data_IF_619145073484
#
_entry.id   IF_619145073484
#
_cell.length_a   1.000
_cell.length_b   1.000
_cell.length_c   1.000
_cell.angle_alpha   90.00
_cell.angle_beta   90.00
_cell.angle_gamma   90.00
#
_symmetry.space_group_name_H-M   'P 1'
#
loop_
_entity.id
_entity.type
_entity.pdbx_description
1 polymer ?
#
# COMPACT_ATOMS: atom_id res chain seq x y z
N UNK A 1 57.47 -10.00 -64.28
CA UNK A 1 58.48 -8.54 -63.99
C UNK A 1 58.56 -8.19 -61.82
N UNK A 2 59.51 -9.59 -61.87
CA UNK A 2 60.92 -8.27 -61.15
C UNK A 2 60.50 -8.29 -59.69
N UNK A 3 60.94 -9.17 -58.51
CA UNK A 3 62.08 -9.27 -58.36
C UNK A 3 62.31 -8.55 -56.88
N UNK A 4 62.33 -8.85 -55.58
CA UNK A 4 63.28 -9.60 -54.63
C UNK A 4 63.19 -9.42 -53.34
N UNK A 5 63.15 -10.59 -52.50
CA UNK A 5 64.02 -11.11 -51.57
C UNK A 5 64.55 -9.60 -50.65
N UNK A 6 64.69 -10.05 -49.70
CA UNK A 6 65.56 -11.00 -48.52
C UNK A 6 64.99 -10.67 -46.66
N UNK A 7 64.51 -11.47 -45.65
CA UNK A 7 65.30 -12.14 -45.03
C UNK A 7 65.99 -11.69 -43.50
N UNK A 8 65.66 -12.16 -42.58
CA UNK A 8 66.09 -13.05 -41.17
C UNK A 8 65.81 -13.78 -40.10
N UNK A 9 65.47 -15.08 -40.57
CA UNK A 9 66.68 -15.77 -39.71
C UNK A 9 66.45 -15.21 -38.14
N UNK A 10 66.20 -16.23 -37.27
CA UNK A 10 66.14 -17.46 -36.59
C UNK A 10 65.46 -18.02 -35.39
N UNK A 11 64.46 -19.17 -35.34
CA UNK A 11 64.66 -20.27 -34.92
C UNK A 11 64.51 -20.54 -33.15
N UNK A 12 63.35 -21.09 -32.89
CA UNK A 12 63.34 -22.19 -32.07
C UNK A 12 63.69 -22.04 -30.74
N UNK A 13 62.77 -22.57 -29.84
CA UNK A 13 62.36 -22.90 -28.41
C UNK A 13 61.28 -23.31 -28.11
N UNK A 14 61.16 -24.49 -28.41
CA UNK A 14 59.93 -25.63 -27.48
C UNK A 14 60.18 -25.74 -25.95
N UNK A 15 59.41 -24.95 -24.92
CA UNK A 15 59.65 -25.21 -23.70
C UNK A 15 58.60 -25.47 -23.25
N UNK A 16 58.18 -26.71 -22.63
CA UNK A 16 57.50 -26.87 -21.68
C UNK A 16 56.38 -26.54 -20.60
N UNK A 17 55.01 -26.11 -20.78
CA UNK A 17 54.32 -25.17 -19.67
C UNK A 17 54.43 -25.89 -18.66
N UNK A 18 54.77 -25.40 -17.50
CA UNK A 18 54.51 -25.86 -15.98
C UNK A 18 52.97 -25.39 -15.80
N UNK A 19 52.22 -26.13 -15.18
CA UNK A 19 50.89 -26.38 -14.77
C UNK A 19 50.86 -25.51 -13.30
N UNK A 20 50.54 -24.16 -13.13
CA UNK A 20 50.11 -23.56 -11.93
C UNK A 20 48.96 -23.45 -12.20
N UNK A 21 47.56 -24.49 -11.65
CA UNK A 21 46.37 -24.21 -10.98
C UNK A 21 46.12 -23.13 -10.02
N UNK A 22 45.75 -21.92 -10.47
CA UNK A 22 45.40 -20.95 -9.73
C UNK A 22 43.88 -21.24 -9.61
N UNK A 23 43.16 -21.70 -8.03
CA UNK A 23 42.21 -21.89 -7.45
C UNK A 23 41.68 -20.32 -6.68
N UNK A 24 40.90 -20.02 -7.77
CA UNK A 24 40.48 -18.44 -7.19
C UNK A 24 39.23 -18.91 -6.44
N UNK A 25 39.30 -19.31 -5.33
CA UNK A 25 38.25 -19.09 -4.37
C UNK A 25 37.23 -18.11 -3.94
N UNK A 26 36.27 -18.13 -4.71
CA UNK A 26 34.80 -17.11 -4.64
C UNK A 26 34.61 -17.12 -2.82
N UNK A 27 34.93 -16.97 -2.52
CA UNK A 27 34.13 -16.17 -0.65
C UNK A 27 32.85 -15.74 -1.15
N UNK A 28 31.43 -16.43 -1.38
CA UNK A 28 30.53 -16.13 -1.36
C UNK A 28 29.95 -15.53 0.14
N UNK A 29 30.32 -14.46 0.16
CA UNK A 29 29.66 -14.48 1.76
C UNK A 29 28.14 -13.82 1.65
N UNK A 30 27.12 -15.21 2.11
CA UNK A 30 25.95 -14.56 2.14
C UNK A 30 25.67 -13.91 3.32
N UNK A 31 25.66 -12.73 3.52
CA UNK A 31 25.17 -11.89 4.15
C UNK A 31 24.00 -12.04 4.96
N UNK A 32 23.86 -12.68 6.20
CA UNK A 32 22.81 -13.08 6.47
C UNK A 32 22.24 -11.53 7.13
N UNK A 33 21.55 -11.00 6.89
CA UNK A 33 21.29 -9.88 7.08
C UNK A 33 20.29 -10.33 8.42
N UNK A 34 20.70 -10.09 10.01
CA UNK A 34 19.91 -10.31 11.66
C UNK A 34 18.28 -9.58 11.02
N UNK A 35 17.42 -10.13 11.26
CA UNK A 35 15.98 -9.41 10.80
C UNK A 35 16.17 -8.75 12.16
N UNK A 36 16.22 -7.10 11.84
CA UNK A 36 16.58 -5.92 12.94
C UNK A 36 15.27 -6.22 13.83
N UNK A 37 14.92 -6.70 15.12
CA UNK A 37 13.98 -6.54 16.09
C UNK A 37 13.83 -5.26 16.25
N UNK A 38 11.82 -5.13 15.95
CA UNK A 38 11.86 -3.75 16.01
C UNK A 38 11.00 -3.80 17.30
N UNK A 39 10.95 -2.86 18.18
CA UNK A 39 10.29 -2.41 19.60
C UNK A 39 9.15 -1.84 19.15
N UNK A 40 8.12 -2.72 19.77
CA UNK A 40 6.40 -2.79 19.68
C UNK A 40 6.25 -1.90 21.63
N UNK A 41 5.66 -1.24 21.86
CA UNK A 41 5.55 -0.40 22.90
C UNK A 41 4.56 -1.85 23.39
N UNK A 42 5.34 -1.99 24.81
CA UNK A 42 4.72 -2.58 25.96
C UNK A 42 3.37 -2.56 26.46
N UNK A 43 2.87 -1.55 26.17
CA UNK A 43 1.68 -0.66 26.80
C UNK A 43 0.61 -1.03 25.07
N UNK A 44 -0.43 -1.25 25.15
CA UNK A 44 -1.13 -1.37 24.06
C UNK A 44 -1.36 -0.04 23.65
N UNK A 45 -1.93 1.12 24.97
CA UNK A 45 -2.15 2.36 24.28
C UNK A 45 -1.85 3.04 23.95
N UNK A 46 -0.36 2.64 23.57
CA UNK A 46 0.99 3.35 22.98
C UNK A 46 1.39 2.95 21.47
N UNK A 47 0.18 1.79 21.08
CA UNK A 47 0.60 1.28 19.77
C UNK A 47 -0.70 1.56 19.08
N UNK A 48 -0.84 2.74 18.39
CA UNK A 48 -2.13 2.58 17.62
C UNK A 48 -2.31 2.15 16.49
N UNK A 49 -3.19 1.44 16.12
CA UNK A 49 -3.32 0.49 15.23
C UNK A 49 -4.10 1.16 13.63
N UNK A 50 -3.20 0.96 12.71
CA UNK A 50 -4.78 1.28 11.50
C UNK A 50 -4.60 0.41 10.60
N UNK A 51 -5.90 0.02 10.05
CA UNK A 51 -6.37 -1.01 9.17
C UNK A 51 -6.28 -0.48 7.74
N UNK A 52 -4.96 -0.60 6.78
CA UNK A 52 -5.55 0.04 5.39
C UNK A 52 -6.22 -0.66 4.21
N UNK A 53 -7.10 -0.93 3.69
CA UNK A 53 -8.34 -1.36 3.03
C UNK A 53 -8.58 -0.57 1.41
N UNK A 54 -8.89 -1.15 0.73
CA UNK A 54 -9.50 -0.89 -0.87
C UNK A 54 -8.37 -1.61 -1.65
N UNK A 55 -8.57 -0.42 -2.92
CA UNK A 55 -6.99 -1.26 -3.76
C UNK A 55 -6.22 -0.53 -4.27
N UNK A 56 -5.62 -0.30 -5.63
CA UNK A 56 -4.74 0.25 -6.06
C UNK A 56 -4.23 1.47 -5.52
N UNK A 57 -5.39 2.60 -5.37
CA UNK A 57 -5.01 4.11 -4.64
C UNK A 57 -4.64 4.35 -3.13
N UNK A 58 -5.05 2.62 -2.25
CA UNK A 58 -5.27 2.69 -1.00
C UNK A 58 -3.04 1.91 -0.99
N UNK A 59 -3.30 0.43 -1.82
CA UNK A 59 -2.03 0.33 -1.85
C UNK A 59 -0.52 0.98 -2.84
N UNK A 60 -0.94 1.94 -3.33
CA UNK A 60 -0.31 2.58 -4.09
C UNK A 60 -0.15 2.08 -5.54
N UNK A 61 -0.08 2.91 -6.70
CA UNK A 61 -0.20 3.27 -8.12
C UNK A 61 1.66 3.93 -8.26
N UNK A 62 2.40 4.30 -8.34
CA UNK A 62 3.40 4.68 -8.26
C UNK A 62 4.81 4.21 -8.03
N UNK A 63 5.72 4.03 -8.89
CA UNK A 63 6.93 3.23 -8.57
C UNK A 63 7.31 4.27 -7.20
N UNK A 64 8.49 3.44 -6.63
CA UNK A 64 9.32 4.07 -5.53
C UNK A 64 10.46 4.46 -5.70
N UNK A 65 10.91 5.18 -5.38
CA UNK A 65 11.73 6.94 -5.97
C UNK A 65 13.06 5.89 -4.55
N UNK A 66 14.14 6.77 -4.84
CA UNK A 66 15.38 6.63 -3.91
C UNK A 66 14.86 7.26 -2.54
N UNK A 67 15.16 6.81 -1.50
CA UNK A 67 14.80 7.33 0.01
C UNK A 67 13.55 6.39 0.16
N UNK A 68 12.65 6.27 -0.92
CA UNK A 68 11.32 5.15 0.12
C UNK A 68 11.23 4.55 1.08
N UNK A 69 12.25 3.44 0.85
CA UNK A 69 12.79 2.44 2.08
C UNK A 69 13.18 2.32 2.96
N UNK A 70 13.49 3.95 3.44
CA UNK A 70 13.63 4.18 4.60
C UNK A 70 12.60 4.32 5.68
N UNK A 71 13.22 4.21 6.96
CA UNK A 71 12.03 3.52 7.87
C UNK A 71 11.47 5.36 8.27
N UNK A 72 10.62 5.67 8.59
CA UNK A 72 9.69 6.51 8.82
C UNK A 72 9.52 6.35 10.41
N UNK A 73 9.95 7.56 11.18
CA UNK A 73 10.14 6.94 12.86
C UNK A 73 9.02 7.13 13.45
N UNK A 74 8.81 6.12 14.54
CA UNK A 74 7.48 6.11 14.99
C UNK A 74 5.99 5.33 14.01
N UNK A 75 6.27 4.85 12.88
CA UNK A 75 5.90 3.60 12.15
C UNK A 75 6.39 2.15 12.36
N UNK A 76 5.52 1.42 12.51
CA UNK A 76 5.83 0.09 11.89
C UNK A 76 4.37 -0.45 10.72
N UNK A 77 4.87 -1.32 10.07
CA UNK A 77 4.02 -2.10 8.84
C UNK A 77 4.03 -3.63 9.84
N UNK A 78 3.25 -3.78 9.69
CA UNK A 78 2.62 -5.12 9.56
C UNK A 78 3.35 -5.86 8.47
N UNK A 79 3.68 -7.20 8.36
CA UNK A 79 4.48 -8.45 7.62
C UNK A 79 3.16 -8.92 7.16
N UNK A 80 2.70 -9.06 5.66
CA UNK A 80 1.83 -9.84 5.37
C UNK A 80 2.51 -11.97 5.98
N UNK A 81 1.54 -12.51 6.69
CA UNK A 81 1.55 -13.94 7.02
C UNK A 81 0.51 -15.09 6.45
N UNK A 82 0.51 -16.08 6.15
CA UNK A 82 -0.03 -16.89 5.56
C UNK A 82 -0.96 -17.18 6.95
N UNK A 83 -2.00 -18.42 6.52
CA UNK A 83 -2.86 -18.84 7.74
C UNK A 83 -2.14 -19.71 8.24
N UNK A 84 -2.35 -19.83 9.68
CA UNK A 84 -1.16 -20.52 10.53
C UNK A 84 -0.20 -19.50 11.13
N UNK A 85 0.53 -18.88 10.05
CA UNK A 85 1.31 -18.24 10.50
C UNK A 85 1.18 -17.18 11.60
N UNK A 86 1.85 -16.70 12.42
CA UNK A 86 2.02 -15.56 12.92
C UNK A 86 2.59 -14.32 12.36
N UNK A 87 1.68 -13.19 12.07
CA UNK A 87 2.24 -11.76 11.25
C UNK A 87 3.59 -11.56 12.33
N UNK A 88 4.47 -10.43 11.39
CA UNK A 88 5.79 -9.74 12.35
C UNK A 88 5.40 -8.72 11.85
N UNK A 89 5.92 -7.50 12.77
CA UNK A 89 6.27 -6.52 12.86
C UNK A 89 7.42 -6.01 11.75
N UNK A 90 7.73 -5.04 11.10
CA UNK A 90 8.72 -4.27 10.46
C UNK A 90 8.83 -2.95 10.42
N UNK A 91 9.85 -2.41 10.45
CA UNK A 91 10.40 -0.54 10.24
C UNK A 91 9.45 -0.28 8.89
N UNK A 92 8.48 0.75 9.42
CA UNK A 92 7.56 1.74 8.96
C UNK A 92 8.16 2.13 7.48
N UNK A 93 8.48 1.50 6.56
CA UNK A 93 9.20 1.92 4.89
C UNK A 93 8.43 1.00 3.76
N UNK A 94 8.25 2.36 2.85
CA UNK A 94 7.50 1.44 1.29
C UNK A 94 8.02 0.01 1.11
N UNK A 95 7.70 -0.50 0.18
CA UNK A 95 6.90 -1.06 -0.25
C UNK A 95 5.62 -1.30 1.37
N UNK A 96 4.63 -0.88 1.49
CA UNK A 96 3.87 -1.16 2.75
C UNK A 96 2.93 -2.22 2.18
N UNK A 97 2.44 -2.68 0.83
CA UNK A 97 1.67 -3.65 0.44
C UNK A 97 2.08 -4.88 0.11
N UNK A 98 2.27 -5.76 0.60
CA UNK A 98 2.93 -6.91 0.02
C UNK A 98 2.21 -7.69 -1.51
N UNK A 99 1.09 -8.04 -0.61
CA UNK A 99 -0.01 -8.59 -1.70
C UNK A 99 -0.46 -8.11 -2.88
N UNK A 100 0.39 -8.08 -3.74
CA UNK A 100 0.02 -7.39 -5.21
C UNK A 100 -0.27 -8.54 -5.97
N UNK A 101 -1.41 -8.46 -7.28
CA UNK A 101 -1.37 -9.29 -7.93
C UNK A 101 -0.05 -8.86 -9.39
N UNK A 102 0.50 -7.75 -9.30
CA UNK A 102 1.91 -7.59 -10.29
C UNK A 102 3.12 -7.37 -9.47
N UNK A 103 2.95 -8.15 -7.84
CA UNK A 103 4.40 -7.73 -7.22
C UNK A 103 5.27 -6.33 -7.19
N UNK A 104 4.83 -5.56 -7.95
CA UNK A 104 5.50 -4.63 -7.92
C UNK A 104 5.35 -3.67 -6.57
N UNK A 105 6.75 -3.25 -6.30
CA UNK A 105 6.62 -2.63 -5.07
C UNK A 105 6.05 -1.01 -5.64
N UNK A 106 5.42 -0.46 -4.52
CA UNK A 106 4.71 0.67 -4.81
C UNK A 106 4.88 2.10 -3.73
N UNK A 107 4.66 2.97 -4.03
CA UNK A 107 4.41 4.32 -3.45
C UNK A 107 3.02 4.55 -3.00
N UNK A 108 2.06 4.91 -2.13
CA UNK A 108 0.93 4.56 -1.22
C UNK A 108 0.60 5.45 -0.05
N UNK A 109 -0.27 5.82 0.58
CA UNK A 109 -0.27 7.19 1.06
C UNK A 109 -0.55 6.46 2.73
N UNK A 110 -0.49 5.32 3.06
CA UNK A 110 -0.23 5.20 4.51
C UNK A 110 0.81 5.57 5.06
N UNK A 111 2.06 5.44 4.66
CA UNK A 111 2.94 6.29 5.59
C UNK A 111 2.92 7.49 6.25
N UNK A 112 2.34 8.40 4.64
CA UNK A 112 2.60 10.30 5.27
C UNK A 112 1.17 10.43 6.36
N UNK A 113 0.11 9.53 6.20
CA UNK A 113 -0.71 9.72 7.26
C UNK A 113 -0.12 8.93 8.37
N UNK A 114 0.31 7.93 8.75
CA UNK A 114 1.13 7.52 9.84
C UNK A 114 1.79 8.65 10.46
N UNK A 115 2.96 9.16 10.06
CA UNK A 115 3.70 10.21 9.84
C UNK A 115 3.01 11.67 10.69
N UNK A 116 2.18 11.82 9.93
CA UNK A 116 1.33 13.27 10.02
C UNK A 116 0.32 12.79 11.24
N UNK A 117 -0.35 11.82 11.59
CA UNK A 117 -1.08 11.48 12.76
C UNK A 117 0.27 11.08 14.21
N UNK A 118 1.34 10.55 14.12
CA UNK A 118 1.97 10.92 15.45
C UNK A 118 2.53 11.67 15.59
N UNK A 119 2.87 13.20 14.61
CA UNK A 119 3.65 14.38 15.14
C UNK A 119 2.87 15.28 16.05
N UNK A 120 2.05 14.75 16.80
CA UNK A 120 1.62 15.66 17.77
C UNK A 120 1.35 14.57 18.91
N UNK A 121 1.70 13.58 18.89
CA UNK A 121 1.10 12.15 19.97
C UNK A 121 2.63 11.32 20.36
N UNK A 122 3.31 12.15 21.61
CA UNK A 122 4.65 12.06 22.23
C UNK A 122 4.43 10.94 22.71
N UNK A 123 5.32 9.88 22.58
CA UNK A 123 5.03 8.44 22.77
C UNK A 123 4.40 7.48 22.40
N UNK A 124 3.45 7.58 21.19
CA UNK A 124 2.88 6.85 20.45
C UNK A 124 3.41 6.43 18.91
N UNK A 125 3.61 4.88 19.08
CA UNK A 125 4.06 4.63 17.77
C UNK A 125 2.53 3.89 17.11
N UNK A 126 2.87 4.28 15.84
CA UNK A 126 1.53 3.80 14.86
C UNK A 126 1.51 2.68 13.99
N UNK A 127 1.50 1.62 14.12
CA UNK A 127 0.89 0.12 13.03
C UNK A 127 0.05 -0.41 11.87
N UNK A 128 0.64 0.03 11.15
CA UNK A 128 0.21 -0.04 9.58
C UNK A 128 -0.23 -1.76 9.17
N UNK A 129 -1.53 -1.78 9.21
CA UNK A 129 -1.72 -2.86 8.57
C UNK A 129 -2.05 -2.64 7.16
N UNK A 130 -1.44 -3.35 6.46
CA UNK A 130 -1.38 -3.23 4.73
C UNK A 130 -2.20 -4.66 4.22
N UNK A 131 -3.55 -4.10 4.14
CA UNK A 131 -4.71 -5.26 3.69
C UNK A 131 -5.35 -4.45 2.40
N UNK A 132 -4.84 -3.96 1.43
CA UNK A 132 -5.34 -3.37 -0.02
C UNK A 132 -4.80 -4.29 -1.20
N UNK A 133 -5.56 -4.27 -1.91
CA UNK A 133 -5.58 -5.29 -3.12
C UNK A 133 -6.24 -4.76 -4.06
N UNK A 134 -4.82 -3.98 -5.61
CA UNK A 134 -5.06 -3.79 -6.70
C UNK A 134 -6.17 -4.07 -7.13
N UNK A 135 -7.00 -3.42 -8.35
CA UNK A 135 -8.25 -4.15 -9.19
C UNK A 135 -9.48 -4.66 -8.93
N UNK A 136 -9.53 -5.16 -7.59
CA UNK A 136 -10.29 -5.45 -6.54
C UNK A 136 -11.60 -4.75 -6.67
N UNK A 137 -12.83 -4.86 -6.95
CA UNK A 137 -14.41 -4.55 -6.74
C UNK A 137 -14.50 -4.72 -5.29
N UNK A 138 -15.52 -3.49 -4.69
CA UNK A 138 -15.91 -4.15 -2.94
C UNK A 138 -16.01 -5.70 -3.12
N UNK A 139 -17.13 -6.43 -3.85
CA UNK A 139 -17.47 -7.65 -3.55
C UNK A 139 -16.11 -8.63 -3.30
N UNK A 140 -14.99 -8.36 -3.78
CA UNK A 140 -14.00 -9.30 -3.31
C UNK A 140 -13.19 -8.75 -2.50
N UNK A 141 -13.45 -7.65 -1.96
CA UNK A 141 -13.26 -6.96 -0.22
C UNK A 141 -13.87 -7.41 0.37
N UNK A 142 -14.82 -7.77 0.63
CA UNK A 142 -16.07 -8.09 1.33
C UNK A 142 -15.90 -9.37 1.47
N UNK A 143 -16.99 -9.97 3.12
CA UNK A 143 -17.12 -11.03 3.90
C UNK A 143 -17.34 -12.11 3.09
N UNK A 144 -16.81 -13.05 3.19
CA UNK A 144 -16.64 -14.29 2.40
C UNK A 144 -15.53 -14.74 1.56
N UNK A 145 -14.86 -13.32 0.95
CA UNK A 145 -13.74 -13.51 0.54
C UNK A 145 -12.49 -13.54 0.91
N UNK A 146 -11.69 -14.45 0.56
CA UNK A 146 -10.10 -14.57 1.40
C UNK A 146 -9.30 -12.89 1.51
N UNK A 147 -9.77 -12.30 0.75
CA UNK A 147 -8.77 -11.02 1.19
C UNK A 147 -9.75 -10.30 2.39
N UNK A 148 -10.72 -10.87 2.59
CA UNK A 148 -11.57 -10.06 3.74
C UNK A 148 -11.01 -10.88 5.06
N UNK A 149 -11.35 -11.60 4.75
CA UNK A 149 -10.81 -13.06 5.81
C UNK A 149 -9.13 -12.80 5.99
N UNK A 150 -8.52 -12.39 5.55
CA UNK A 150 -7.12 -11.85 5.41
C UNK A 150 -6.92 -11.02 6.51
N UNK A 151 -7.80 -9.52 6.21
CA UNK A 151 -7.90 -8.35 6.70
C UNK A 151 -8.48 -8.24 7.65
N UNK A 152 -9.12 -9.44 8.49
CA UNK A 152 -10.00 -9.73 9.72
C UNK A 152 -8.82 -10.24 10.67
N UNK A 153 -8.24 -11.23 10.35
CA UNK A 153 -7.06 -12.09 10.84
C UNK A 153 -5.89 -11.43 11.41
N UNK A 154 -5.33 -10.78 10.19
CA UNK A 154 -4.36 -9.85 10.48
C UNK A 154 -4.70 -8.70 11.56
N UNK A 155 -5.73 -8.10 11.03
CA UNK A 155 -5.95 -7.09 12.43
C UNK A 155 -6.19 -7.75 13.92
N UNK A 156 -6.88 -9.12 13.59
CA UNK A 156 -7.28 -9.39 15.08
C UNK A 156 -5.82 -9.44 15.69
N UNK A 157 -4.62 -10.36 15.21
CA UNK A 157 -3.80 -10.30 15.65
C UNK A 157 -2.97 -9.05 15.61
N UNK A 158 -2.93 -7.90 15.22
CA UNK A 158 -2.45 -6.47 15.78
C UNK A 158 -2.90 -5.83 16.98
N UNK A 159 -3.95 -6.32 17.38
CA UNK A 159 -5.11 -6.04 18.50
C UNK A 159 -4.29 -7.08 19.97
N UNK A 160 -3.69 -7.72 19.73
CA UNK A 160 -2.83 -8.39 20.54
C UNK A 160 -1.60 -7.87 21.38
N UNK A 161 -1.25 -6.75 20.72
CA UNK A 161 -0.18 -6.12 20.83
C UNK A 161 -0.56 -4.42 20.77
N UNK A 162 -1.31 -4.03 20.40
CA UNK A 162 -2.14 -2.68 19.91
C UNK A 162 -3.21 -2.33 20.48
N UNK A 163 -3.96 -1.32 20.28
CA UNK A 163 -5.10 -0.38 20.19
C UNK A 163 -5.65 -0.04 18.93
N UNK A 164 -6.55 -1.07 17.62
CA UNK A 164 -7.10 -0.47 16.62
C UNK A 164 -7.86 0.85 16.91
N UNK A 165 -7.34 2.33 15.88
CA UNK A 165 -8.06 3.11 16.27
C UNK A 165 -8.75 3.46 14.92
N UNK A 166 -8.58 2.79 13.94
CA UNK A 166 -9.69 3.27 12.62
C UNK A 166 -9.25 2.21 10.89
N UNK A 167 -9.89 2.59 10.47
CA UNK A 167 -9.62 1.72 9.35
C UNK A 167 -9.62 3.01 7.99
N UNK A 168 -8.57 2.89 7.42
CA UNK A 168 -8.64 3.53 5.93
C UNK A 168 -9.04 2.80 4.94
N UNK A 169 -10.00 3.55 3.72
CA UNK A 169 -10.59 2.69 2.58
C UNK A 169 -10.61 3.86 1.53
N UNK A 170 -10.08 3.37 0.55
CA UNK A 170 -10.08 3.45 -0.84
C UNK A 170 -10.15 3.21 -1.90
N UNK A 171 -11.29 3.10 -2.64
CA UNK A 171 -11.64 1.83 -3.55
C UNK A 171 -13.19 2.54 -4.30
N UNK A 172 -13.56 1.95 -5.40
CA UNK A 172 -14.57 2.30 -6.16
C UNK A 172 -14.17 2.23 -7.65
N UNK A 173 -12.90 2.26 -8.27
CA UNK A 173 -12.80 2.61 -9.35
C UNK A 173 -13.28 1.32 -10.11
N UNK A 174 -12.98 -0.07 -9.63
CA UNK A 174 -13.87 -1.41 -10.17
C UNK A 174 -14.95 -1.22 -10.13
N UNK A 175 -15.64 -0.81 -9.30
CA UNK A 175 -17.13 -1.08 -9.52
C UNK A 175 -17.95 -0.05 -10.08
N UNK A 176 -17.40 1.00 -11.02
CA UNK A 176 -17.24 2.09 -12.01
C UNK A 176 -17.42 1.32 -13.25
N UNK A 177 -16.79 -0.31 -13.62
CA UNK A 177 -16.89 -0.80 -14.99
C UNK A 177 -18.57 -1.36 -15.31
N UNK A 178 -19.18 -1.66 -14.61
CA UNK A 178 -20.68 -2.06 -14.85
C UNK A 178 -21.66 -1.29 -14.11
N UNK A 179 -22.48 -1.24 -14.57
CA UNK A 179 -23.75 -0.64 -14.16
C UNK A 179 -24.61 -1.10 -13.10
N UNK A 180 -24.47 -2.13 -12.71
CA UNK A 180 -25.17 -3.35 -12.03
C UNK A 180 -23.88 -3.12 -10.25
N UNK A 181 -22.52 -3.14 -10.76
CA UNK A 181 -21.45 -3.10 -9.72
C UNK A 181 -22.16 -1.85 -8.72
N UNK A 182 -21.95 -0.24 -10.00
CA UNK A 182 -22.16 1.17 -9.61
C UNK A 182 -23.76 1.00 -8.24
N UNK A 183 -24.51 0.30 -8.93
CA UNK A 183 -26.00 0.80 -8.43
C UNK A 183 -25.63 0.06 -6.88
N UNK A 184 -25.06 -0.99 -6.94
CA UNK A 184 -24.77 -1.85 -5.61
C UNK A 184 -24.35 -1.75 -4.69
N UNK A 185 -22.82 -0.69 -5.09
CA UNK A 185 -21.88 0.05 -4.32
C UNK A 185 -22.40 0.44 -2.96
N UNK A 186 -23.18 1.28 -3.01
CA UNK A 186 -23.55 1.95 -1.36
C UNK A 186 -24.28 0.92 -0.39
N UNK A 187 -24.60 0.10 -0.96
CA UNK A 187 -25.43 -0.98 0.03
C UNK A 187 -24.18 -1.70 0.37
N UNK A 188 -23.47 -2.16 -0.31
CA UNK A 188 -22.69 -3.03 -0.41
C UNK A 188 -21.16 -2.17 0.51
N UNK A 189 -21.14 -0.90 0.50
CA UNK A 189 -20.25 -0.31 1.75
C UNK A 189 -20.61 -0.36 2.97
N UNK A 190 -22.16 0.15 3.06
CA UNK A 190 -22.38 0.22 4.23
C UNK A 190 -22.07 -1.26 4.82
N UNK A 191 -22.90 -2.08 3.93
CA UNK A 191 -22.59 -3.85 4.72
C UNK A 191 -21.01 -4.10 4.94
N UNK A 192 -20.14 -3.60 4.10
CA UNK A 192 -18.74 -3.81 4.17
C UNK A 192 -18.30 -3.49 5.85
N UNK A 193 -18.55 -2.09 5.68
CA UNK A 193 -18.37 -1.05 7.67
C UNK A 193 -18.89 -2.03 8.51
N UNK A 194 -20.40 -2.36 8.38
CA UNK A 194 -21.06 -3.14 9.15
C UNK A 194 -20.48 -4.59 9.67
N UNK A 195 -20.23 -4.96 8.62
CA UNK A 195 -19.12 -6.66 9.19
C UNK A 195 -18.07 -6.07 9.54
N UNK A 196 -17.19 -5.11 9.09
CA UNK A 196 -15.65 -4.92 9.30
C UNK A 196 -15.99 -4.58 10.84
N UNK A 197 -16.79 -4.07 11.72
CA UNK A 197 -16.82 -3.30 12.65
C UNK A 197 -17.56 -4.51 13.44
N UNK A 198 -18.39 -5.80 13.53
CA UNK A 198 -18.75 -6.12 14.30
C UNK A 198 -17.78 -7.53 14.29
N UNK A 199 -16.68 -7.93 13.24
CA UNK A 199 -15.80 -8.87 13.14
C UNK A 199 -14.41 -8.29 14.07
N UNK A 200 -14.40 -7.13 14.14
CA UNK A 200 -13.33 -6.51 14.85
C UNK A 200 -13.89 -6.35 16.68
N UNK A 201 -14.88 -6.38 16.89
CA UNK A 201 -15.79 -6.33 18.22
C UNK A 201 -15.61 -4.56 18.31
N UNK A 202 -15.65 -3.80 17.46
CA UNK A 202 -16.20 -2.31 17.77
C UNK A 202 -17.00 -1.61 16.74
N UNK A 203 -18.13 -1.56 17.50
CA UNK A 203 -19.12 -1.22 17.13
C UNK A 203 -19.41 0.59 16.16
N UNK A 204 -18.18 1.39 17.09
CA UNK A 204 -17.94 2.82 16.66
C UNK A 204 -16.56 2.68 16.09
N UNK A 205 -16.28 2.13 15.25
CA UNK A 205 -14.36 1.68 14.62
C UNK A 205 -14.66 3.22 13.69
N UNK A 206 -13.97 3.95 13.85
CA UNK A 206 -13.80 5.15 12.85
C UNK A 206 -13.34 4.47 11.28
N UNK A 207 -14.21 4.54 10.53
CA UNK A 207 -14.35 4.28 8.99
C UNK A 207 -13.95 5.40 7.91
N UNK A 208 -12.99 5.59 7.32
CA UNK A 208 -12.60 6.99 6.61
C UNK A 208 -12.32 6.39 5.38
N UNK A 209 -13.18 6.75 4.32
CA UNK A 209 -13.35 6.60 2.90
C UNK A 209 -12.57 7.85 2.33
N UNK A 210 -11.40 7.15 1.21
CA UNK A 210 -11.24 8.47 0.50
C UNK A 210 -12.05 8.83 -1.18
N UNK A 211 -12.09 9.83 -1.81
CA UNK A 211 -12.80 10.10 -2.82
C UNK A 211 -11.96 9.34 -4.12
N UNK A 212 -12.91 8.76 -5.26
CA UNK A 212 -11.65 8.64 -6.07
C UNK A 212 -11.50 9.86 -6.82
N UNK A 213 -9.98 9.86 -8.04
CA UNK A 213 -9.36 11.15 -8.33
C UNK A 213 -10.18 11.83 -9.15
N UNK A 214 -10.34 12.94 -9.01
CA UNK A 214 -10.98 14.09 -9.61
C UNK A 214 -10.39 13.75 -11.35
N UNK A 215 -9.31 13.54 -11.48
CA UNK A 215 -9.10 13.46 -13.17
C UNK A 215 -9.49 11.81 -13.24
N UNK A 216 -10.05 10.90 -12.39
CA UNK A 216 -10.81 9.74 -12.80
C UNK A 216 -11.79 10.02 -14.01
N UNK A 217 -12.18 9.42 -15.02
CA UNK A 217 -13.07 9.23 -15.86
C UNK A 217 -12.32 10.08 -17.00
N UNK A 218 -11.42 10.81 -16.91
CA UNK A 218 -10.91 11.90 -18.16
C UNK A 218 -9.83 11.30 -18.89
N UNK A 219 -9.58 10.55 -18.53
CA UNK A 219 -8.40 8.96 -19.41
C UNK A 219 -9.28 8.22 -20.85
N UNK A 220 -8.42 8.01 -21.73
CA UNK A 220 -8.86 7.46 -22.84
C UNK A 220 -9.88 5.98 -22.53
N UNK A 221 -9.35 5.46 -21.50
CA UNK A 221 -10.17 4.68 -21.13
C UNK A 221 -11.49 4.16 -20.31
N UNK A 222 -11.38 5.73 -19.98
CA UNK A 222 -12.57 6.12 -18.77
C UNK A 222 -13.59 7.21 -19.38
N UNK A 223 -13.25 7.60 -20.26
CA UNK A 223 -14.18 8.85 -20.64
C UNK A 223 -15.49 8.72 -20.99
N UNK A 224 -16.03 7.56 -21.62
CA UNK A 224 -17.51 7.46 -21.76
C UNK A 224 -18.27 7.85 -20.89
N UNK A 225 -19.22 8.74 -21.39
CA UNK A 225 -20.28 9.42 -20.85
C UNK A 225 -20.83 8.22 -19.75
N UNK A 226 -20.99 7.19 -20.19
CA UNK A 226 -21.93 5.87 -19.23
C UNK A 226 -21.10 5.75 -18.01
N UNK A 227 -19.73 5.86 -18.35
CA UNK A 227 -18.44 5.37 -17.17
C UNK A 227 -18.42 6.45 -16.46
N UNK A 228 -18.66 7.98 -16.91
CA UNK A 228 -18.32 9.01 -16.03
C UNK A 228 -19.74 9.58 -15.02
N UNK A 229 -20.75 8.61 -15.52
CA UNK A 229 -22.14 9.19 -14.72
C UNK A 229 -21.70 7.95 -13.63
N UNK A 230 -21.43 6.85 -13.84
CA UNK A 230 -20.78 5.90 -12.94
C UNK A 230 -19.82 6.54 -11.85
N UNK A 231 -18.96 6.88 -12.59
CA UNK A 231 -17.81 7.55 -11.74
C UNK A 231 -18.40 8.69 -10.85
N UNK A 232 -19.46 9.51 -11.32
CA UNK A 232 -19.51 10.41 -10.34
C UNK A 232 -20.81 10.16 -9.07
N UNK A 233 -21.42 8.93 -9.99
CA UNK A 233 -22.25 8.52 -8.65
C UNK A 233 -21.48 7.81 -7.68
N UNK A 234 -20.30 7.13 -7.91
CA UNK A 234 -19.36 6.32 -6.37
C UNK A 234 -19.04 7.71 -5.99
N UNK A 235 -18.34 8.96 -6.25
CA UNK A 235 -18.43 9.57 -5.78
C UNK A 235 -18.83 10.48 -4.67
N UNK A 236 -20.28 10.00 -5.23
CA UNK A 236 -21.41 10.85 -4.23
C UNK A 236 -21.73 10.03 -3.21
N UNK A 237 -21.51 8.67 -3.42
CA UNK A 237 -21.90 8.10 -2.38
C UNK A 237 -20.84 7.77 -1.61
N UNK A 238 -19.75 8.18 -1.74
CA UNK A 238 -18.25 8.20 -0.60
C UNK A 238 -18.46 9.31 -0.20
N UNK A 239 -18.82 10.90 -0.41
CA UNK A 239 -18.79 12.01 -0.10
C UNK A 239 -19.80 12.00 0.96
N UNK A 240 -20.98 11.33 0.76
CA UNK A 240 -22.20 11.38 1.27
C UNK A 240 -22.25 10.56 2.56
N UNK A 241 -21.42 9.29 2.67
CA UNK A 241 -21.50 8.32 3.82
C UNK A 241 -21.10 8.93 4.90
N UNK A 242 -20.51 10.06 5.57
CA UNK A 242 -20.45 10.44 7.05
C UNK A 242 -22.14 10.84 7.49
N UNK A 243 -23.18 11.46 6.47
CA UNK A 243 -24.51 11.86 7.00
C UNK A 243 -24.98 10.50 7.02
N UNK A 244 -25.18 9.36 6.62
CA UNK A 244 -25.57 7.69 6.64
C UNK A 244 -25.31 6.85 7.53
N UNK A 245 -23.66 6.59 7.37
CA UNK A 245 -23.28 6.14 8.67
C UNK A 245 -22.25 6.60 9.54
N UNK A 246 -22.75 6.38 10.95
CA UNK A 246 -21.81 6.86 12.09
C UNK A 246 -20.66 6.64 12.10
N UNK A 247 -19.80 7.84 12.82
CA UNK A 247 -18.29 7.24 12.87
C UNK A 247 -17.61 6.96 11.38
N UNK A 248 -17.87 7.71 10.41
CA UNK A 248 -17.15 7.66 9.26
C UNK A 248 -16.64 9.14 8.75
N UNK A 249 -15.79 8.89 8.10
CA UNK A 249 -15.35 10.30 7.42
C UNK A 249 -14.70 10.02 6.05
N UNK A 250 -14.96 11.42 5.72
CA UNK A 250 -14.65 11.38 4.10
C UNK A 250 -13.34 12.03 3.41
N UNK A 251 -12.61 11.62 2.53
CA UNK A 251 -11.07 12.55 2.24
C UNK A 251 -11.43 12.84 0.73
N UNK A 252 -11.13 14.18 0.88
CA UNK A 252 -11.57 14.88 -0.74
C UNK A 252 -10.22 14.64 -1.39
N UNK A 253 -10.48 14.61 -2.92
CA UNK A 253 -9.22 14.25 -4.06
C UNK A 253 -8.81 15.36 -4.84
N UNK A 254 -9.45 16.42 -4.21
CA UNK A 254 -9.32 17.98 -5.19
C UNK A 254 -7.81 18.34 -5.43
N UNK A 255 -7.20 18.76 -6.40
CA UNK A 255 -5.94 18.88 -6.48
C UNK A 255 -5.09 18.12 -6.27
N UNK A 256 -5.44 16.94 -6.47
CA UNK A 256 -4.61 15.44 -7.11
C UNK A 256 -4.30 15.49 -8.36
N UNK A 257 -2.98 14.81 -8.69
CA UNK A 257 -2.60 14.87 -10.19
C UNK A 257 -2.68 13.29 -10.60
N UNK A 258 -2.22 12.63 -11.70
CA UNK A 258 -2.56 11.51 -11.90
C UNK A 258 -0.90 10.66 -12.11
N UNK A 259 -0.71 10.04 -11.76
CA UNK A 259 0.54 8.97 -11.81
C UNK A 259 1.12 9.02 -13.55
N UNK A 260 -0.01 8.54 -14.32
CA UNK A 260 0.33 8.51 -15.65
C UNK A 260 -1.08 8.78 -16.38
N UNK A 261 -0.49 9.21 -17.84
CA UNK A 261 -1.21 9.11 -18.72
C UNK A 261 -2.99 7.91 -19.09
N UNK A 262 -3.11 7.17 -18.37
CA UNK A 262 -4.39 6.52 -17.79
C UNK A 262 -5.15 7.09 -16.82
N UNK A 263 -4.52 8.22 -16.15
CA UNK A 263 -5.49 8.94 -15.37
C UNK A 263 -6.57 7.87 -14.54
N UNK A 264 -5.81 6.76 -13.61
CA UNK A 264 -6.74 5.99 -12.99
C UNK A 264 -5.81 6.68 -11.24
N UNK A 265 -4.57 6.44 -11.55
CA UNK A 265 -3.45 6.47 -9.96
C UNK A 265 -2.75 7.50 -9.55
N UNK A 266 -3.24 8.11 -8.54
CA UNK A 266 -2.69 8.99 -8.06
C UNK A 266 -0.91 9.41 -8.30
N UNK A 267 -0.27 10.30 -8.26
CA UNK A 267 1.08 10.58 -8.42
C UNK A 267 1.85 10.87 -6.87
N UNK A 268 2.79 10.71 -6.88
CA UNK A 268 3.51 10.30 -5.46
C UNK A 268 3.34 12.11 -4.60
N UNK A 269 2.42 13.25 -5.44
CA UNK A 269 2.67 14.23 -4.18
C UNK A 269 1.28 14.11 -3.71
N UNK A 270 0.08 13.95 -4.97
CA UNK A 270 -1.07 12.82 -4.57
C UNK A 270 -1.25 12.36 -3.41
N UNK A 271 -0.37 10.82 -3.43
CA UNK A 271 -0.43 9.73 -2.47
C UNK A 271 0.00 10.46 -1.17
N UNK A 272 1.11 11.55 -1.12
CA UNK A 272 1.41 12.28 0.37
C UNK A 272 0.15 13.38 0.62
N UNK A 273 -0.45 14.02 -0.16
CA UNK A 273 -1.57 14.70 0.38
C UNK A 273 -2.81 14.11 0.94
N UNK A 274 -3.45 12.74 0.08
CA UNK A 274 -3.92 12.13 0.54
C UNK A 274 -3.75 11.47 1.89
N UNK A 275 -2.93 10.78 2.14
CA UNK A 275 -2.39 10.56 4.05
C UNK A 275 -2.42 11.71 4.97
N UNK A 276 -1.78 12.96 4.20
CA UNK A 276 -2.31 13.96 5.40
C UNK A 276 -3.56 14.30 5.41
N UNK A 277 -4.46 13.65 4.47
CA UNK A 277 -6.13 14.39 4.86
C UNK A 277 -6.64 13.66 5.32
N UNK A 278 -6.48 12.00 4.90
CA UNK A 278 -6.79 10.92 6.07
C UNK A 278 -6.47 11.10 7.31
N UNK A 279 -5.35 11.33 7.97
CA UNK A 279 -4.73 12.05 9.50
C UNK A 279 -5.74 13.08 9.45
N UNK A 280 -6.15 14.23 9.08
CA UNK A 280 -6.31 15.39 9.58
C UNK A 280 -8.17 14.95 9.74
N UNK A 281 -8.50 14.52 8.43
CA UNK A 281 -10.70 13.84 8.73
C UNK A 281 -10.18 12.64 10.14
N UNK A 282 -9.32 12.25 10.37
CA UNK A 282 -9.15 11.10 11.80
C UNK A 282 -9.26 12.12 12.38
N UNK A 283 -8.12 13.22 12.36
CA UNK A 283 -8.65 13.88 13.91
C UNK A 283 -10.23 14.86 14.05
N UNK A 284 -9.91 15.50 13.12
CA UNK A 284 -11.05 16.36 13.06
C UNK A 284 -12.70 15.34 13.43
N UNK A 285 -12.53 14.56 13.00
CA UNK A 285 -13.65 13.59 13.64
C UNK A 285 -14.01 13.20 15.16
N UNK A 286 -13.06 13.71 16.15
CA UNK A 286 -12.91 13.58 17.29
C UNK A 286 -12.62 14.69 18.00
N UNK A 287 -12.44 16.07 17.22
CA UNK A 287 -12.48 17.57 17.78
C UNK A 287 -14.38 17.09 18.56
N UNK A 288 -13.97 18.28 19.47
CA UNK A 288 -15.63 18.80 20.14
C UNK A 288 -15.85 20.07 19.61
N UNK A 289 -16.86 19.69 19.08
CA UNK A 289 -17.50 20.97 18.23
C UNK A 289 -17.43 22.08 18.85
#
# INVERSE_FOLDING_TARGET
MAIIHASHRGVIGTGTMNHSAFLCILFFTASLQAEESVNIPSSKENFHLFLLMGQSNMSGGVGLAVGDTQPVPHVLKMRYAKEGDAPKWALGAHPLHPRRPNKKARFGPGLSFAETYVADKPGVVVGLIPMACGGRSIVQLSKGSEIYGDAIRHTKAAMQVGTLKGVLWHQGESDTVEQTRTAAYEKRLHRLIKDVREDLGNPQLPFIVGNLAEFYGTGKDHKAPDRVARITKIKEILRSLPKKVPHTGFVESTGCTPAARAKVHFDRKSCLLMGKRYAKVYTDMFAKP
#
